data_IF_929815558910
#
_entry.id   IF_929815558910
#
_cell.length_a   1.000
_cell.length_b   1.000
_cell.length_c   1.000
_cell.angle_alpha   90.00
_cell.angle_beta   90.00
_cell.angle_gamma   90.00
#
_symmetry.space_group_name_H-M   'P 1'
#
loop_
_entity.id
_entity.type
_entity.pdbx_description
1 polymer ?
#
# COMPACT_ATOMS: atom_id res chain seq x y z
N UNK A 1 25.44 -5.80 47.21
CA UNK A 1 24.40 -5.59 46.33
C UNK A 1 25.00 -4.45 45.68
N UNK A 2 25.57 -4.90 44.08
CA UNK A 2 25.37 -3.98 43.10
C UNK A 2 25.21 -4.56 41.57
N UNK A 3 24.27 -5.40 40.52
CA UNK A 3 24.02 -5.79 39.52
C UNK A 3 23.33 -4.46 38.86
N UNK A 4 23.96 -3.43 38.72
CA UNK A 4 24.26 -2.68 37.51
C UNK A 4 24.63 -3.71 35.71
N UNK A 5 23.46 -3.99 35.56
CA UNK A 5 23.45 -4.70 34.26
C UNK A 5 23.70 -3.67 33.44
N UNK A 6 24.62 -3.45 32.76
CA UNK A 6 24.96 -2.35 31.33
C UNK A 6 23.67 -3.03 29.98
N UNK A 7 23.08 -2.16 29.53
CA UNK A 7 22.02 -3.05 28.75
C UNK A 7 22.86 -3.07 27.12
N UNK A 8 22.92 -4.33 27.18
CA UNK A 8 23.68 -5.15 26.13
C UNK A 8 23.71 -4.55 25.14
N UNK A 9 25.50 -4.41 24.40
CA UNK A 9 25.36 -3.97 22.81
C UNK A 9 24.34 -4.29 22.02
N UNK A 10 23.78 -5.47 22.14
CA UNK A 10 22.69 -6.52 21.35
C UNK A 10 21.52 -5.70 21.64
N UNK A 11 21.41 -5.09 22.39
CA UNK A 11 19.80 -4.48 23.26
C UNK A 11 19.54 -2.87 22.18
N UNK A 12 20.87 -2.33 21.84
CA UNK A 12 21.22 -1.38 21.32
C UNK A 12 20.94 -1.51 19.92
N UNK A 13 21.50 -2.35 19.48
CA UNK A 13 21.43 -2.55 18.06
C UNK A 13 20.32 -3.08 17.54
N UNK A 14 19.63 -3.72 18.42
CA UNK A 14 17.97 -4.32 18.14
C UNK A 14 17.00 -2.73 18.36
N UNK A 15 17.48 -1.82 19.27
CA UNK A 15 16.27 -0.71 19.24
C UNK A 15 16.87 -0.03 18.49
N UNK A 16 17.88 0.17 17.62
CA UNK A 16 18.19 0.88 16.31
C UNK A 16 17.92 0.65 15.03
N UNK A 17 17.86 -0.75 15.08
CA UNK A 17 16.98 -1.48 13.67
C UNK A 17 15.74 -1.38 14.01
N UNK A 18 15.09 -1.60 15.05
CA UNK A 18 13.52 -1.42 15.26
C UNK A 18 13.05 0.07 14.90
N UNK A 19 13.80 0.66 15.58
CA UNK A 19 13.43 2.01 15.08
C UNK A 19 13.59 2.88 13.52
N UNK A 20 14.96 1.98 12.68
CA UNK A 20 14.45 2.25 11.38
C UNK A 20 13.53 1.51 11.04
N UNK A 21 13.01 0.72 11.31
CA UNK A 21 11.92 -0.28 10.55
C UNK A 21 10.70 0.70 10.75
N UNK A 22 10.54 1.12 12.32
CA UNK A 22 9.37 2.12 12.35
C UNK A 22 9.47 3.36 11.43
N UNK A 23 10.45 4.08 11.19
CA UNK A 23 10.75 5.27 10.48
C UNK A 23 10.50 4.89 8.77
N UNK A 24 9.99 3.45 8.55
CA UNK A 24 9.80 2.96 7.20
C UNK A 24 8.03 3.05 6.87
N UNK A 25 8.06 4.10 6.05
CA UNK A 25 6.35 4.18 6.08
C UNK A 25 5.24 2.93 5.54
N UNK A 26 4.79 2.91 6.43
CA UNK A 26 3.66 1.59 6.60
C UNK A 26 4.28 0.38 7.12
N UNK A 27 5.59 0.42 8.17
CA UNK A 27 5.52 -0.72 8.83
C UNK A 27 5.21 -0.49 10.26
N UNK A 28 5.20 0.64 10.82
CA UNK A 28 4.41 1.10 12.42
C UNK A 28 3.03 1.09 12.22
N UNK A 29 2.32 1.14 11.13
CA UNK A 29 0.87 0.97 11.14
C UNK A 29 0.15 -0.36 10.66
N UNK A 30 1.47 -1.63 10.65
CA UNK A 30 1.13 -2.77 9.65
C UNK A 30 0.65 -3.04 8.20
N UNK A 31 0.25 -1.63 7.71
CA UNK A 31 -0.38 -1.17 6.45
C UNK A 31 0.76 -2.22 5.57
N UNK A 32 1.47 -2.11 5.23
CA UNK A 32 2.35 -3.04 4.50
C UNK A 32 2.40 -4.47 4.13
N UNK A 33 2.32 -5.04 5.54
CA UNK A 33 1.89 -6.41 5.36
C UNK A 33 0.92 -6.51 5.40
N UNK A 34 -0.02 -5.68 5.54
CA UNK A 34 -1.82 -5.74 5.08
C UNK A 34 -1.87 -5.87 3.28
N UNK A 35 -1.32 -4.79 2.74
CA UNK A 35 -1.28 -4.93 1.25
C UNK A 35 -0.16 -6.25 0.72
N UNK A 36 0.23 -6.67 1.42
CA UNK A 36 1.07 -7.87 1.17
C UNK A 36 0.02 -9.38 1.45
N UNK A 37 -0.77 -9.42 2.68
CA UNK A 37 -1.64 -10.49 2.45
C UNK A 37 -2.86 -10.18 2.08
N UNK A 38 -3.20 -9.23 1.60
CA UNK A 38 -4.45 -8.76 0.73
C UNK A 38 -3.64 -9.64 -1.00
N UNK A 39 -2.76 -9.06 -1.21
CA UNK A 39 -2.51 -10.02 -2.40
C UNK A 39 -2.28 -11.18 -2.28
N UNK A 40 -1.68 -11.93 -1.60
CA UNK A 40 -1.65 -13.42 -1.09
C UNK A 40 -3.11 -14.18 -1.16
N UNK A 41 -3.93 -13.24 -0.62
CA UNK A 41 -5.50 -13.88 -0.29
C UNK A 41 -6.14 -13.96 -1.10
N UNK A 42 -5.86 -12.62 -2.21
CA UNK A 42 -6.49 -12.43 -3.30
C UNK A 42 -6.07 -13.37 -5.03
N UNK A 43 -4.58 -14.06 -4.77
CA UNK A 43 -3.88 -15.01 -5.49
C UNK A 43 -4.17 -15.83 -5.11
N UNK A 44 -4.29 -16.80 -3.84
CA UNK A 44 -5.17 -17.87 -3.07
C UNK A 44 -6.26 -18.42 -3.94
N UNK A 45 -7.46 -16.58 -3.86
CA UNK A 45 -8.64 -16.91 -4.08
C UNK A 45 -9.58 -17.15 -5.67
N UNK A 46 -8.35 -16.08 -6.56
CA UNK A 46 -8.90 -16.07 -7.85
C UNK A 46 -8.18 -16.77 -8.28
N UNK A 47 -8.89 -17.40 -10.05
CA UNK A 47 -8.22 -17.67 -11.03
C UNK A 47 -7.28 -16.94 -11.14
N UNK A 48 -6.06 -17.77 -12.00
CA UNK A 48 -5.00 -17.05 -12.41
C UNK A 48 -5.41 -16.05 -13.30
N UNK A 49 -6.58 -16.04 -14.19
CA UNK A 49 -6.59 -15.22 -14.97
C UNK A 49 -7.47 -13.66 -14.68
N UNK A 50 -7.93 -14.04 -13.62
CA UNK A 50 -9.11 -13.36 -12.75
C UNK A 50 -7.51 -12.34 -12.05
N UNK A 51 -6.78 -13.26 -11.31
CA UNK A 51 -5.92 -12.45 -10.65
C UNK A 51 -4.85 -11.46 -11.59
N UNK A 52 -4.35 -12.16 -12.28
CA UNK A 52 -3.71 -11.38 -13.26
C UNK A 52 -4.60 -9.84 -13.75
N UNK A 53 -5.59 -9.99 -13.85
CA UNK A 53 -6.61 -8.71 -14.48
C UNK A 53 -6.65 -7.72 -13.34
N UNK A 54 -6.75 -8.70 -12.22
CA UNK A 54 -7.34 -7.58 -11.27
C UNK A 54 -5.31 -7.05 -10.75
N UNK A 55 -4.56 -7.30 -10.97
CA UNK A 55 -2.74 -7.03 -11.07
C UNK A 55 -2.49 -6.12 -12.03
N UNK A 56 -2.81 -6.29 -13.31
CA UNK A 56 -2.81 -5.20 -14.11
C UNK A 56 -3.85 -3.59 -13.52
N UNK A 57 -5.22 -3.96 -13.43
CA UNK A 57 -5.45 -2.60 -13.30
C UNK A 57 -5.28 -2.15 -11.84
N UNK A 58 -4.87 -2.61 -10.77
CA UNK A 58 -4.28 -2.27 -9.69
C UNK A 58 -2.77 -1.58 -9.80
N UNK A 59 -2.18 -1.86 -11.03
CA UNK A 59 -1.17 -1.51 -11.65
C UNK A 59 -1.24 -0.45 -12.69
N UNK A 60 -2.00 -0.07 -13.07
CA UNK A 60 -2.53 0.80 -13.73
C UNK A 60 -3.62 2.21 -13.29
N UNK A 61 -4.09 1.91 -11.49
CA UNK A 61 -3.80 2.90 -10.87
C UNK A 61 -3.26 3.26 -10.11
N UNK A 62 -1.92 2.61 -9.32
CA UNK A 62 -0.67 3.25 -9.22
C UNK A 62 -0.04 4.01 -9.74
N UNK A 63 -0.19 4.23 -11.15
CA UNK A 63 0.46 4.28 -12.12
C UNK A 63 -0.13 6.27 -12.26
N UNK A 64 -1.54 5.91 -12.22
CA UNK A 64 -2.05 7.24 -12.00
C UNK A 64 -1.55 7.91 -10.37
N UNK A 65 -1.96 7.54 -10.02
CA UNK A 65 -1.43 7.74 -8.03
C UNK A 65 -0.04 8.44 -8.32
N UNK A 66 1.15 8.04 -9.07
CA UNK A 66 2.17 8.76 -9.24
C UNK A 66 2.35 9.73 -10.07
N UNK A 67 1.78 10.07 -10.88
CA UNK A 67 1.53 10.84 -11.67
C UNK A 67 1.21 12.65 -11.08
N UNK A 68 0.35 12.45 -9.66
CA UNK A 68 -0.48 13.16 -8.88
C UNK A 68 0.95 13.92 -7.75
N UNK A 69 1.84 13.69 -8.21
CA UNK A 69 3.25 13.91 -7.27
C UNK A 69 4.09 15.32 -7.75
N UNK A 70 3.49 15.96 -8.88
CA UNK A 70 4.94 16.66 -9.61
C UNK A 70 3.83 18.25 -8.70
N UNK A 71 4.62 18.89 -7.57
CA UNK A 71 4.46 20.10 -6.98
C UNK A 71 3.78 20.88 -7.94
N UNK A 72 2.92 21.91 -7.49
CA UNK A 72 2.53 22.93 -8.02
C UNK A 72 1.03 23.10 -8.31
N UNK A 73 0.26 23.63 -6.97
CA UNK A 73 -0.44 24.68 -6.41
C UNK A 73 -1.65 24.94 -7.67
N UNK A 74 -1.66 24.23 -8.21
CA UNK A 74 -2.84 24.37 -9.36
C UNK A 74 -3.82 22.52 -9.54
N UNK A 75 -4.89 22.57 -9.72
CA UNK A 75 -5.25 21.53 -10.28
C UNK A 75 -4.77 21.34 -11.41
N UNK A 76 -3.84 20.62 -12.45
CA UNK A 76 -3.53 19.96 -13.42
C UNK A 76 -5.03 20.07 -14.13
N UNK A 77 -4.85 20.39 -15.57
CA UNK A 77 -5.79 20.39 -16.70
C UNK A 77 -5.53 18.70 -16.71
N UNK A 78 -7.09 18.07 -16.44
CA UNK A 78 -6.99 16.64 -16.19
C UNK A 78 -6.89 15.93 -14.75
N UNK A 79 -6.67 16.65 -13.83
CA UNK A 79 -7.58 16.05 -12.39
C UNK A 79 -8.72 15.57 -12.35
N UNK A 80 -9.73 15.84 -12.85
CA UNK A 80 -10.98 15.30 -12.81
C UNK A 80 -10.69 13.69 -13.66
N UNK A 81 -10.83 14.20 -14.88
CA UNK A 81 -10.63 13.29 -15.73
C UNK A 81 -9.56 11.77 -15.40
N UNK A 82 -8.67 12.07 -14.31
CA UNK A 82 -7.77 11.37 -13.78
C UNK A 82 -8.71 9.99 -12.54
N UNK A 83 -9.72 11.08 -12.20
CA UNK A 83 -10.08 11.06 -10.84
C UNK A 83 -11.42 9.76 -11.42
N UNK A 84 -11.84 10.25 -12.43
CA UNK A 84 -12.49 9.11 -13.14
C UNK A 84 -12.17 8.00 -13.43
N UNK A 85 -10.79 8.15 -14.48
CA UNK A 85 -10.42 6.74 -14.31
C UNK A 85 -10.14 6.20 -12.81
N UNK A 86 -9.46 6.70 -12.23
CA UNK A 86 -9.24 5.86 -11.03
C UNK A 86 -10.53 4.93 -10.23
N UNK A 87 -11.56 6.01 -10.41
CA UNK A 87 -12.97 5.10 -10.34
C UNK A 87 -13.47 4.48 -11.07
N UNK A 88 -13.16 4.49 -12.39
CA UNK A 88 -13.14 3.35 -13.68
C UNK A 88 -12.86 2.26 -13.20
N UNK A 89 -11.41 2.08 -12.72
CA UNK A 89 -10.33 1.06 -12.06
C UNK A 89 -10.97 0.23 -11.31
N UNK A 90 -10.97 1.08 -10.43
CA UNK A 90 -11.69 0.57 -8.91
C UNK A 90 -13.17 -0.17 -9.09
N UNK A 91 -13.94 0.53 -9.89
CA UNK A 91 -15.18 -0.52 -10.23
C UNK A 91 -14.55 -1.71 -10.90
N UNK A 92 -13.37 -1.70 -11.66
CA UNK A 92 -13.53 -3.33 -12.06
C UNK A 92 -12.46 -3.97 -11.20
N UNK A 93 -11.79 -3.12 -10.48
CA UNK A 93 -11.40 -4.19 -9.53
C UNK A 93 -12.27 -5.35 -8.94
N UNK A 94 -13.55 -4.04 -8.46
CA UNK A 94 -14.24 -4.51 -7.48
C UNK A 94 -15.34 -5.91 -8.86
N UNK A 95 -15.56 -5.37 -10.28
CA UNK A 95 -16.18 -6.73 -10.48
C UNK A 95 -15.42 -8.07 -10.62
N UNK A 96 -14.20 -7.99 -10.35
CA UNK A 96 -13.22 -9.30 -10.73
C UNK A 96 -13.79 -10.12 -9.28
N UNK A 97 -13.84 -9.33 -7.70
CA UNK A 97 -13.45 -9.71 -6.99
C UNK A 97 -14.98 -9.99 -6.13
N UNK A 98 -16.02 -9.42 -6.79
CA UNK A 98 -17.29 -9.37 -6.07
C UNK A 98 -18.18 -10.68 -5.96
N UNK A 99 -17.71 -12.01 -6.44
CA UNK A 99 -18.60 -13.16 -5.60
C UNK A 99 -16.97 -13.80 -4.31
N UNK A 100 -16.27 -13.22 -4.43
CA UNK A 100 -15.56 -13.21 -3.16
C UNK A 100 -15.53 -12.26 -1.58
N UNK A 101 -16.45 -12.46 -0.80
CA UNK A 101 -16.86 -11.78 0.31
C UNK A 101 -15.71 -11.55 1.25
N UNK A 102 -14.73 -12.04 1.18
CA UNK A 102 -13.78 -12.60 2.38
C UNK A 102 -12.37 -11.47 1.54
N UNK A 103 -12.43 -11.26 0.06
CA UNK A 103 -11.54 -10.42 -0.84
C UNK A 103 -11.89 -8.70 -0.90
N UNK A 104 -13.47 -8.61 -1.15
CA UNK A 104 -14.58 -7.06 -1.20
C UNK A 104 -14.42 -6.93 0.53
N UNK A 105 -14.41 -7.58 1.26
CA UNK A 105 -14.53 -7.11 2.72
C UNK A 105 -13.20 -6.32 3.13
N UNK A 106 -12.08 -6.89 2.48
CA UNK A 106 -10.95 -6.10 2.88
C UNK A 106 -9.91 -5.08 1.99
N UNK A 107 -10.57 -4.93 0.37
CA UNK A 107 -10.55 -4.33 -0.41
C UNK A 107 -10.31 -2.99 -0.35
N UNK A 108 -11.41 -1.99 0.31
CA UNK A 108 -11.10 -0.75 0.81
C UNK A 108 -10.08 -0.07 1.64
N UNK A 109 -9.68 -1.25 2.50
CA UNK A 109 -8.62 -0.81 3.31
C UNK A 109 -7.57 -1.21 2.46
N UNK A 110 -7.15 -1.95 1.77
CA UNK A 110 -6.17 -2.51 0.69
C UNK A 110 -5.49 -1.41 -0.41
N UNK A 111 -7.10 -1.05 -0.90
CA UNK A 111 -6.70 0.22 -1.85
C UNK A 111 -6.40 2.22 -0.85
N UNK A 112 -6.81 2.11 0.40
CA UNK A 112 -6.05 3.33 1.32
C UNK A 112 -4.69 2.84 1.83
N UNK A 113 -4.52 1.62 2.20
CA UNK A 113 -3.07 1.30 2.87
C UNK A 113 -2.42 1.00 1.00
N UNK A 114 -2.74 0.85 -0.12
CA UNK A 114 -1.75 0.81 -0.91
C UNK A 114 -1.21 2.11 -1.50
N UNK A 115 -2.31 3.10 -1.57
CA UNK A 115 -2.35 5.17 -1.77
C UNK A 115 -1.51 5.51 -0.57
N UNK A 116 -1.35 4.96 0.49
CA UNK A 116 -1.13 5.97 1.49
C UNK A 116 1.15 5.38 1.13
N UNK A 117 0.97 4.13 1.20
CA UNK A 117 2.40 3.31 0.88
C UNK A 117 3.21 3.99 -0.14
N UNK A 118 2.57 4.24 -1.40
CA UNK A 118 3.12 5.11 -3.01
C UNK A 118 3.01 6.49 -2.27
N UNK A 119 2.32 6.82 -2.12
CA UNK A 119 2.68 8.34 -1.55
C UNK A 119 3.44 8.98 -0.65
N UNK A 120 3.87 7.65 0.28
CA UNK A 120 4.82 7.89 1.26
C UNK A 120 6.56 7.31 0.42
N UNK A 121 6.39 6.62 -0.22
CA UNK A 121 7.53 6.68 -1.37
C UNK A 121 7.82 7.64 -2.30
N UNK A 122 6.86 8.04 -2.79
CA UNK A 122 7.50 9.41 -3.34
C UNK A 122 7.92 10.58 -3.04
N UNK A 123 7.23 10.90 -1.72
CA UNK A 123 8.32 11.82 -0.91
C UNK A 123 9.42 11.89 -0.55
N UNK A 124 9.74 10.19 -0.20
CA UNK A 124 11.21 10.11 0.09
C UNK A 124 12.06 9.74 -1.22
N UNK A 125 11.51 10.08 -2.20
CA UNK A 125 12.58 10.42 -3.90
C UNK A 125 12.02 11.39 -3.98
N UNK A 126 11.81 12.56 -3.51
CA UNK A 126 11.97 13.72 -3.92
C UNK A 126 12.73 14.26 -2.75
#
# INVERSE_FOLDING_TARGET
MDHTSEPDGGMKRAAEVSEAMLAVPGYADDSMFFTVRYGHKAKETLRKCDYDDLTETLNKMTELWSKNGEGGAKPEPGAEARYAQIQELRKHCFEIIKDFPDVVRDFDQFHTSSKAAMSAVMRANT
#
